data_IF_916574469269
#
_entry.id   IF_916574469269
#
_cell.length_a   1.000
_cell.length_b   1.000
_cell.length_c   1.000
_cell.angle_alpha   90.00
_cell.angle_beta   90.00
_cell.angle_gamma   90.00
#
_symmetry.space_group_name_H-M   'P 1'
#
loop_
_entity.id
_entity.type
_entity.pdbx_description
1 polymer ?
#
# COMPACT_ATOMS: atom_id res chain seq x y z
N UNK A 1 -3.62 5.84 -10.27
CA UNK A 1 -4.14 6.55 -9.85
C UNK A 1 -4.00 8.33 -10.24
N UNK A 2 -4.77 8.79 -10.52
CA UNK A 2 -5.31 9.90 -11.01
C UNK A 2 -4.19 11.53 -10.32
N UNK A 3 -4.04 12.33 -10.77
CA UNK A 3 -3.56 13.33 -10.52
C UNK A 3 -4.49 13.90 -8.91
N UNK A 4 -4.38 14.25 -8.17
CA UNK A 4 -5.11 14.96 -6.77
C UNK A 4 -5.72 13.09 -5.95
N UNK A 5 -5.38 12.13 -6.55
CA UNK A 5 -5.92 11.00 -5.60
C UNK A 5 -5.22 11.15 -4.18
N UNK A 6 -4.31 11.74 -4.59
CA UNK A 6 -3.12 12.18 -2.62
C UNK A 6 -2.55 13.14 -2.97
N UNK A 7 -2.00 14.29 -2.24
CA UNK A 7 -1.30 15.05 -1.99
C UNK A 7 0.24 14.83 -2.70
N UNK A 8 0.64 13.40 -2.70
CA UNK A 8 1.91 12.83 -3.50
C UNK A 8 1.29 12.72 -4.28
N UNK A 9 0.40 12.55 -5.43
CA UNK A 9 0.27 11.94 -6.48
C UNK A 9 -0.04 13.11 -7.25
N UNK A 10 1.01 14.44 -7.86
CA UNK A 10 0.83 15.35 -8.72
C UNK A 10 0.95 14.92 -10.19
N UNK A 11 0.72 13.62 -10.64
CA UNK A 11 0.49 13.54 -12.47
C UNK A 11 -0.40 11.85 -11.84
N UNK A 12 -1.06 11.74 -13.30
CA UNK A 12 -1.04 9.93 -13.71
C UNK A 12 -0.51 8.77 -12.94
N UNK A 13 -0.53 8.11 -12.00
CA UNK A 13 0.33 7.31 -11.76
C UNK A 13 0.00 5.74 -12.14
N UNK A 14 1.00 4.83 -11.47
CA UNK A 14 0.06 3.45 -10.89
C UNK A 14 1.09 2.80 -10.22
N UNK A 15 0.42 1.51 -9.34
CA UNK A 15 0.82 0.93 -8.14
C UNK A 15 1.39 -0.24 -9.21
N UNK A 16 2.75 -0.70 -8.87
CA UNK A 16 3.35 -1.21 -8.99
C UNK A 16 3.39 -2.66 -8.13
N UNK A 17 2.04 -3.61 -8.32
CA UNK A 17 2.23 -4.58 -7.47
C UNK A 17 3.13 -5.70 -7.48
N UNK A 18 3.82 -6.08 -8.44
CA UNK A 18 4.97 -6.54 -8.22
C UNK A 18 6.30 -6.40 -7.17
N UNK A 19 6.24 -5.02 -7.03
CA UNK A 19 7.10 -4.40 -6.12
C UNK A 19 6.02 -4.62 -4.72
N UNK A 20 5.12 -4.88 -4.08
CA UNK A 20 4.60 -4.59 -3.08
C UNK A 20 5.36 -6.14 -2.19
N UNK A 21 5.45 -5.35 -0.69
CA UNK A 21 6.69 -5.85 0.53
C UNK A 21 5.49 -5.95 1.87
N UNK A 22 5.70 -6.87 2.52
CA UNK A 22 5.40 -6.55 3.88
C UNK A 22 6.34 -6.48 4.96
N UNK A 23 6.52 -5.26 5.86
CA UNK A 23 7.70 -4.94 6.26
C UNK A 23 7.29 -4.84 8.27
N UNK A 24 7.87 -5.15 8.78
CA UNK A 24 7.59 -4.92 10.37
C UNK A 24 7.28 -3.68 10.75
N UNK A 25 6.60 -3.67 12.01
CA UNK A 25 6.90 -2.38 12.47
C UNK A 25 7.80 -1.48 12.54
N UNK A 26 8.78 -2.02 13.35
CA UNK A 26 9.93 -1.45 13.62
C UNK A 26 11.46 -1.41 12.61
N UNK A 27 11.15 -2.05 11.85
CA UNK A 27 11.45 -1.69 10.32
C UNK A 27 10.48 -0.17 9.96
N UNK A 28 10.05 -0.05 9.52
CA UNK A 28 9.17 1.34 9.30
C UNK A 28 9.74 1.90 10.13
N UNK A 29 9.77 2.23 11.55
CA UNK A 29 9.67 3.29 12.32
C UNK A 29 11.23 3.33 12.09
N UNK A 30 12.39 2.75 12.12
CA UNK A 30 13.92 2.69 11.71
C UNK A 30 14.01 3.53 10.53
N UNK A 31 13.51 3.40 9.39
CA UNK A 31 13.52 3.75 8.38
C UNK A 31 12.77 4.92 7.80
N UNK A 32 11.71 5.61 8.70
CA UNK A 32 11.09 7.18 9.36
C UNK A 32 12.26 7.79 9.65
N UNK A 33 13.03 6.90 10.88
CA UNK A 33 13.55 7.87 11.60
C UNK A 33 15.50 7.64 11.35
N UNK A 34 15.85 7.25 10.07
CA UNK A 34 16.78 7.45 9.19
C UNK A 34 16.81 8.27 8.12
N UNK A 35 15.44 8.96 7.59
CA UNK A 35 14.93 9.31 6.69
C UNK A 35 14.95 8.88 5.24
N UNK A 36 14.92 7.49 4.69
CA UNK A 36 15.24 6.83 4.05
C UNK A 36 13.49 6.47 3.31
N UNK A 37 12.60 6.51 4.67
CA UNK A 37 10.89 6.78 4.55
C UNK A 37 10.40 7.99 4.71
N UNK A 38 9.52 8.38 3.97
CA UNK A 38 9.19 9.81 3.81
C UNK A 38 7.27 9.70 4.29
N UNK A 39 7.26 10.38 5.74
CA UNK A 39 5.74 9.69 5.71
C UNK A 39 4.98 10.95 4.90
N UNK A 40 4.18 10.45 4.69
CA UNK A 40 3.02 10.58 3.91
C UNK A 40 1.72 10.94 4.83
N UNK A 41 0.78 11.62 4.20
CA UNK A 41 -0.60 11.89 4.57
C UNK A 41 -1.20 10.53 4.23
N UNK A 42 -2.74 9.68 5.01
CA UNK A 42 -2.83 8.67 4.61
C UNK A 42 -4.06 8.85 3.54
N UNK A 43 -4.25 8.02 2.67
CA UNK A 43 -5.04 7.61 1.53
C UNK A 43 -6.51 7.78 1.67
N UNK A 44 -7.32 8.70 0.96
CA UNK A 44 -8.65 8.30 1.30
C UNK A 44 -9.06 7.21 0.76
N UNK A 45 -10.33 6.44 2.07
CA UNK A 45 -10.53 5.01 2.07
C UNK A 45 -10.83 4.82 0.82
N UNK A 46 -11.65 5.75 -0.22
CA UNK A 46 -12.18 5.18 -1.46
C UNK A 46 -11.04 4.85 -2.76
N UNK A 47 -9.81 5.37 -1.99
CA UNK A 47 -8.79 5.45 -2.79
C UNK A 47 -7.92 3.94 -2.28
N UNK A 48 -7.75 4.45 -1.11
CA UNK A 48 -7.55 2.62 -0.76
C UNK A 48 -8.00 1.37 -0.91
N UNK A 49 -9.27 1.28 -0.94
CA UNK A 49 -10.31 0.06 -1.19
C UNK A 49 -9.56 -0.36 -2.73
N UNK A 50 -9.26 1.02 -4.01
CA UNK A 50 -8.97 0.73 -4.79
C UNK A 50 -7.74 0.22 -5.48
N UNK A 51 -6.87 0.07 -4.39
CA UNK A 51 -5.43 -0.08 -4.61
C UNK A 51 -5.64 -1.58 -3.52
N UNK A 52 -6.65 -2.03 -3.07
CA UNK A 52 -6.52 -3.29 -2.36
C UNK A 52 -6.99 -4.13 -3.52
N UNK A 53 -8.27 -3.68 -4.22
CA UNK A 53 -9.12 -4.32 -5.14
C UNK A 53 -7.70 -4.66 -6.37
N UNK A 54 -7.08 -3.91 -6.20
CA UNK A 54 -5.80 -3.79 -7.69
C UNK A 54 -5.20 -4.88 -7.21
N UNK A 55 -4.57 -4.90 -5.45
CA UNK A 55 -3.97 -6.04 -5.15
C UNK A 55 -4.57 -7.42 -5.26
N UNK A 56 -6.06 -7.57 -5.21
CA UNK A 56 -6.39 -9.23 -5.69
C UNK A 56 -6.67 -9.86 -7.26
N UNK A 57 -6.45 -8.17 -7.61
CA UNK A 57 -6.93 -8.22 -9.50
C UNK A 57 -5.66 -8.65 -10.34
N UNK A 58 -4.42 -7.91 -9.94
CA UNK A 58 -3.29 -7.85 -10.58
C UNK A 58 -2.04 -9.04 -10.12
N UNK A 59 -1.77 -10.25 -11.50
CA UNK A 59 -1.35 -11.07 -12.00
C UNK A 59 -0.06 -10.84 -11.67
N UNK A 60 0.64 -10.02 -10.98
CA UNK A 60 1.85 -9.56 -10.93
C UNK A 60 2.03 -9.36 -8.96
N UNK A 61 1.08 -9.36 -8.62
CA UNK A 61 0.76 -9.83 -6.96
C UNK A 61 1.43 -11.21 -6.57
N UNK A 62 2.10 -11.24 -5.65
CA UNK A 62 2.72 -12.19 -4.91
C UNK A 62 1.45 -13.13 -3.76
N UNK A 63 0.70 -14.01 -4.04
CA UNK A 63 0.21 -14.58 -3.13
C UNK A 63 0.33 -14.34 -2.02
N UNK A 64 1.80 -14.47 -1.32
CA UNK A 64 1.58 -13.75 -0.03
C UNK A 64 1.50 -12.75 0.54
N UNK A 65 1.48 -11.55 -0.50
CA UNK A 65 1.01 -10.27 0.27
C UNK A 65 -0.65 -10.38 0.29
N UNK A 66 -1.16 -10.86 -0.35
CA UNK A 66 -2.89 -10.98 -0.25
C UNK A 66 -3.20 -11.93 0.73
N UNK A 67 -2.42 -12.71 1.38
CA UNK A 67 -2.74 -13.83 2.60
C UNK A 67 -2.52 -12.73 3.42
N UNK A 68 -1.09 -11.94 3.29
CA UNK A 68 -0.66 -11.16 4.63
C UNK A 68 -2.23 -10.51 4.78
N UNK A 69 -2.59 -9.60 3.95
CA UNK A 69 -4.01 -8.47 4.05
C UNK A 69 -4.95 -9.35 4.66
N UNK A 70 -5.58 -10.27 4.07
CA UNK A 70 -6.24 -10.90 4.71
C UNK A 70 -6.54 -11.32 6.04
N UNK A 71 -5.09 -11.99 6.43
CA UNK A 71 -5.15 -12.70 7.94
C UNK A 71 -5.06 -10.67 8.92
N UNK A 72 -4.81 -9.86 7.92
CA UNK A 72 -5.05 -9.05 8.85
C UNK A 72 -6.44 -8.35 8.91
N UNK A 73 -7.29 -8.33 8.01
CA UNK A 73 -8.58 -8.10 8.22
C UNK A 73 -9.52 -8.94 8.50
N UNK A 74 -9.01 -10.37 8.24
CA UNK A 74 -9.81 -11.31 9.08
C UNK A 74 -10.26 -11.45 10.73
N UNK A 75 -9.56 -10.41 11.30
CA UNK A 75 -9.91 -10.22 12.86
C UNK A 75 -10.41 -8.47 13.36
N UNK A 76 -10.99 -8.30 11.59
CA UNK A 76 -12.17 -7.49 11.99
C UNK A 76 -13.63 -7.83 11.60
N UNK A 77 -13.71 -8.97 11.71
CA UNK A 77 -15.57 -9.48 12.07
C UNK A 77 -15.75 -9.57 13.43
#
# INVERSE_FOLDING_TARGET
MKSGDHPFVKQDSFVFYAKARVETQAKINAMLTDGTFIRKEMLDQTIFDRVIAGLYASEHTIPKHIKFYESCCAGMT
#
